data_IF_094659469296
#
_entry.id   IF_094659469296
#
_cell.length_a   1.000
_cell.length_b   1.000
_cell.length_c   1.000
_cell.angle_alpha   90.00
_cell.angle_beta   90.00
_cell.angle_gamma   90.00
#
_symmetry.space_group_name_H-M   'P 1'
#
loop_
_entity.id
_entity.type
_entity.pdbx_description
1 polymer ?
#
# COMPACT_ATOMS: atom_id res chain seq x y z
N UNK A 1 5.13 33.26 14.71
CA UNK A 1 3.77 32.63 13.83
C UNK A 1 4.44 32.54 12.09
N UNK A 2 4.55 31.44 11.78
CA UNK A 2 5.38 31.25 10.51
C UNK A 2 4.15 30.36 9.39
N UNK A 3 4.23 31.60 8.41
CA UNK A 3 3.33 31.77 7.16
C UNK A 3 3.69 30.76 6.69
N UNK A 4 2.77 29.43 6.18
CA UNK A 4 3.15 28.46 5.43
C UNK A 4 2.80 29.21 4.16
N UNK A 5 4.00 28.98 3.11
CA UNK A 5 3.22 29.35 1.80
C UNK A 5 2.21 28.30 0.98
N UNK A 6 1.23 28.82 0.84
CA UNK A 6 0.46 28.42 -0.19
C UNK A 6 0.77 26.76 -1.18
N UNK A 7 1.03 25.85 -0.59
CA UNK A 7 1.29 24.50 -1.73
C UNK A 7 2.14 23.47 -0.79
N UNK A 8 2.64 23.87 0.45
CA UNK A 8 3.60 23.26 0.96
C UNK A 8 2.63 22.24 1.53
N UNK A 9 2.58 21.02 2.06
CA UNK A 9 2.57 20.17 2.75
C UNK A 9 3.55 19.92 4.13
N UNK A 10 3.35 20.21 5.41
CA UNK A 10 4.33 20.37 5.92
C UNK A 10 3.78 18.90 6.68
N UNK A 11 3.00 18.40 6.85
CA UNK A 11 2.58 16.86 7.19
C UNK A 11 1.57 15.98 6.14
N UNK A 12 1.70 14.92 6.15
CA UNK A 12 0.79 13.90 5.80
C UNK A 12 -0.54 13.85 6.16
N UNK A 13 -0.23 13.46 7.64
CA UNK A 13 -1.58 13.05 8.76
C UNK A 13 -2.21 14.83 9.01
N UNK A 14 -4.03 14.75 8.81
CA UNK A 14 -4.50 15.69 9.38
C UNK A 14 -4.37 15.71 11.08
N UNK A 15 -4.78 17.00 11.29
CA UNK A 15 -4.77 17.08 13.09
C UNK A 15 -6.05 16.11 13.57
N UNK A 16 -6.93 15.89 12.81
CA UNK A 16 -8.39 15.16 13.55
C UNK A 16 -8.30 13.67 12.57
N UNK A 17 -8.62 13.19 13.73
CA UNK A 17 -9.29 11.51 12.94
C UNK A 17 -10.31 12.08 11.33
N UNK A 18 -9.64 11.15 10.63
CA UNK A 18 -10.97 11.29 9.43
C UNK A 18 -12.36 10.67 9.97
N UNK A 19 -13.65 11.27 9.80
CA UNK A 19 -14.21 10.24 9.73
C UNK A 19 -14.53 8.91 10.03
N UNK A 20 -15.28 8.30 10.06
CA UNK A 20 -14.97 6.62 10.55
C UNK A 20 -15.81 6.49 8.73
N UNK A 21 -14.81 6.06 8.20
CA UNK A 21 -15.27 5.61 7.07
C UNK A 21 -16.56 4.78 6.61
N UNK A 22 -17.00 4.01 5.74
CA UNK A 22 -17.88 3.01 5.74
C UNK A 22 -17.85 2.30 6.75
N UNK A 23 -18.73 1.71 7.10
CA UNK A 23 -19.41 1.11 7.91
C UNK A 23 -18.33 -0.45 8.03
N UNK A 24 -17.79 -1.20 8.79
CA UNK A 24 -17.57 -2.59 8.39
C UNK A 24 -18.30 -3.43 8.36
N UNK A 25 -18.89 -3.20 7.36
CA UNK A 25 -19.86 -4.05 6.76
C UNK A 25 -19.79 -3.84 5.36
N UNK A 26 -19.27 -4.58 4.84
CA UNK A 26 -19.77 -4.89 3.12
C UNK A 26 -17.66 -5.05 2.72
N UNK A 27 -17.35 -5.12 1.44
CA UNK A 27 -16.36 -5.86 1.25
C UNK A 27 -15.51 -4.50 0.49
N UNK A 28 -14.17 -4.64 0.90
CA UNK A 28 -13.22 -3.50 0.45
C UNK A 28 -13.75 -3.14 -1.08
N UNK A 29 -13.50 -4.04 -1.70
CA UNK A 29 -13.67 -3.45 -3.08
C UNK A 29 -14.83 -2.54 -3.75
N UNK A 30 -16.17 -2.84 -2.99
CA UNK A 30 -17.22 -2.24 -2.96
C UNK A 30 -16.86 -0.90 -2.87
N UNK A 31 -16.31 -0.89 -1.60
CA UNK A 31 -16.27 0.83 -1.21
C UNK A 31 -15.15 1.39 -1.88
N UNK A 32 -13.58 0.83 -2.32
CA UNK A 32 -13.05 1.27 -3.37
C UNK A 32 -13.83 1.71 -4.97
N UNK A 33 -15.20 0.88 -5.66
CA UNK A 33 -16.01 1.27 -6.59
C UNK A 33 -16.67 2.44 -6.53
N UNK A 34 -17.01 2.85 -4.78
CA UNK A 34 -17.84 3.99 -4.84
C UNK A 34 -17.00 5.31 -4.62
N UNK A 35 -15.87 4.73 -4.31
CA UNK A 35 -14.82 6.31 -4.10
C UNK A 35 -14.25 6.36 -5.40
N UNK A 36 -13.86 5.64 -6.14
CA UNK A 36 -13.72 5.86 -7.50
C UNK A 36 -14.47 6.76 -8.67
N UNK A 37 -15.56 5.97 -8.00
CA UNK A 37 -17.00 6.45 -8.60
C UNK A 37 -17.13 8.20 -8.45
N UNK A 38 -16.86 8.54 -7.31
CA UNK A 38 -16.79 9.78 -6.57
C UNK A 38 -15.90 10.73 -6.85
N UNK A 39 -14.82 10.40 -7.78
CA UNK A 39 -13.50 10.82 -7.85
C UNK A 39 -12.37 11.25 -6.51
N UNK A 40 -12.36 10.26 -5.26
CA UNK A 40 -11.94 10.10 -4.11
C UNK A 40 -10.42 9.31 -4.55
N UNK A 41 -10.35 8.96 -6.09
CA UNK A 41 -9.20 7.72 -5.93
C UNK A 41 -8.35 8.98 -6.94
N UNK A 42 -9.01 9.93 -7.49
CA UNK A 42 -8.24 10.70 -8.49
C UNK A 42 -6.88 11.37 -7.87
N UNK A 43 -5.62 10.89 -7.54
CA UNK A 43 -4.72 11.51 -6.87
C UNK A 43 -3.42 11.94 -8.31
N UNK A 44 -2.79 12.79 -7.73
CA UNK A 44 -1.18 13.19 -8.49
C UNK A 44 -0.78 12.10 -8.59
N UNK A 45 -0.02 11.88 -10.00
CA UNK A 45 0.74 11.16 -10.51
C UNK A 45 2.13 11.03 -9.49
N UNK A 46 2.82 9.78 -9.08
CA UNK A 46 3.97 9.89 -8.52
C UNK A 46 5.00 10.97 -9.24
N UNK A 47 6.09 11.93 -8.19
CA UNK A 47 7.07 12.53 -9.05
C UNK A 47 6.36 14.15 -10.07
N UNK A 48 4.91 14.06 -10.01
CA UNK A 48 4.70 15.52 -10.39
C UNK A 48 4.03 16.45 -9.72
N UNK A 49 5.22 16.95 -8.96
CA UNK A 49 4.93 18.16 -7.72
C UNK A 49 4.11 17.66 -6.39
N UNK A 50 3.40 17.03 -6.53
CA UNK A 50 2.09 16.73 -5.93
C UNK A 50 2.74 15.34 -4.84
N UNK A 51 3.51 14.53 -4.98
CA UNK A 51 3.66 13.35 -4.00
C UNK A 51 3.44 13.22 -2.70
N UNK A 52 3.62 14.27 -1.95
CA UNK A 52 2.93 14.46 -0.34
C UNK A 52 1.76 14.78 -0.57
N UNK A 53 0.88 14.84 -2.18
CA UNK A 53 -0.57 15.21 -1.35
C UNK A 53 -1.37 13.33 -1.88
N UNK A 54 -0.63 12.97 -2.90
CA UNK A 54 -1.31 11.28 -3.16
C UNK A 54 -0.56 10.92 -1.69
N UNK A 55 0.54 10.98 -0.97
CA UNK A 55 0.69 10.23 0.33
C UNK A 55 -0.13 10.42 1.76
N UNK A 56 -0.50 11.78 1.80
CA UNK A 56 -1.65 12.22 2.37
C UNK A 56 -2.84 11.58 2.46
N UNK A 57 -3.34 11.48 0.90
CA UNK A 57 -4.56 10.63 0.75
C UNK A 57 -4.37 9.29 1.30
N UNK A 58 -3.77 8.92 0.65
CA UNK A 58 -3.12 7.26 0.81
C UNK A 58 -3.07 6.97 2.69
N UNK A 59 -2.19 7.83 3.88
CA UNK A 59 -2.48 8.06 4.77
C UNK A 59 -3.52 8.28 5.37
N UNK A 60 -4.58 8.96 5.09
CA UNK A 60 -5.83 9.44 5.05
C UNK A 60 -6.44 8.12 5.34
N UNK A 61 -6.78 7.00 4.11
CA UNK A 61 -7.26 5.94 3.84
C UNK A 61 -6.55 4.76 5.07
N UNK A 62 -5.55 4.92 5.21
CA UNK A 62 -4.77 3.53 5.94
C UNK A 62 -5.12 4.12 7.48
N UNK A 63 -5.63 5.26 8.04
CA UNK A 63 -6.04 5.93 9.27
C UNK A 63 -7.52 5.66 9.19
N UNK A 64 -7.92 5.38 8.17
CA UNK A 64 -9.49 5.80 8.47
C UNK A 64 -9.49 3.51 8.22
N UNK A 65 -9.34 2.68 7.36
CA UNK A 65 -9.66 1.55 6.87
C UNK A 65 -8.39 0.97 6.24
N UNK A 66 -7.74 0.18 6.83
CA UNK A 66 -6.39 -0.61 6.21
C UNK A 66 -6.78 -1.16 4.92
N UNK A 67 -7.79 -2.38 4.77
CA UNK A 67 -8.02 -3.27 3.85
C UNK A 67 -8.44 -2.16 2.76
N UNK A 68 -9.50 -1.04 2.84
CA UNK A 68 -9.90 -0.55 1.89
C UNK A 68 -8.83 0.59 1.51
N UNK A 69 -7.96 0.96 2.38
CA UNK A 69 -6.65 1.60 1.88
C UNK A 69 -5.49 0.80 1.32
N UNK A 70 -5.85 -0.73 1.31
CA UNK A 70 -4.60 -1.46 0.25
C UNK A 70 -5.09 -1.40 -0.93
N UNK A 71 -6.98 -1.59 -1.30
CA UNK A 71 -7.30 -1.42 -2.25
C UNK A 71 -7.32 -0.18 -2.97
N UNK A 72 -7.33 0.87 -2.41
CA UNK A 72 -6.78 2.21 -3.22
C UNK A 72 -5.65 2.58 -3.26
N UNK A 73 -4.92 1.83 -2.83
CA UNK A 73 -3.20 2.23 -2.93
C UNK A 73 -2.92 1.18 -4.30
N UNK A 74 -3.55 0.44 -4.33
CA UNK A 74 -3.35 -0.86 -5.31
C UNK A 74 -4.05 -0.29 -6.75
N UNK A 75 -5.09 0.10 -6.34
CA UNK A 75 -5.64 1.24 -7.97
C UNK A 75 -5.37 2.08 -8.58
N UNK A 76 -4.62 3.17 -7.34
CA UNK A 76 -4.36 4.16 -7.48
C UNK A 76 -2.77 3.74 -8.27
N UNK A 77 -2.03 3.07 -7.67
CA UNK A 77 -0.79 2.41 -8.22
C UNK A 77 -1.29 1.94 -9.69
N UNK A 78 -1.75 1.00 -10.13
CA UNK A 78 -2.40 0.44 -10.94
C UNK A 78 -2.68 2.08 -12.14
N UNK A 79 -3.45 2.65 -11.93
CA UNK A 79 -3.89 3.61 -12.76
C UNK A 79 -2.19 4.86 -12.93
N UNK A 80 -0.77 4.85 -12.20
CA UNK A 80 -0.48 5.61 -12.05
C UNK A 80 1.14 4.63 -13.34
N UNK A 81 0.63 3.34 -13.05
CA UNK A 81 1.41 2.46 -14.25
C UNK A 81 0.85 2.48 -15.41
N UNK A 82 0.00 2.66 -16.01
CA UNK A 82 -0.95 2.91 -16.79
C UNK A 82 -0.20 4.28 -17.10
N UNK A 83 -0.74 5.13 -16.67
CA UNK A 83 0.23 6.78 -16.99
C UNK A 83 1.40 6.75 -17.80
N UNK A 84 2.37 6.14 -17.08
CA UNK A 84 3.51 6.29 -17.21
C UNK A 84 4.04 5.18 -18.15
N UNK A 85 3.15 4.15 -18.83
CA UNK A 85 3.56 3.35 -19.76
C UNK A 85 2.54 3.62 -21.15
N UNK A 86 1.62 5.71 -20.96
CA UNK A 86 1.49 6.12 -22.16
C UNK A 86 -0.26 5.26 -22.47
N UNK A 87 -0.74 4.62 -21.01
CA UNK A 87 -1.83 4.09 -21.63
C UNK A 87 -3.15 4.96 -20.90
N UNK A 88 -4.26 4.81 -21.03
CA UNK A 88 -5.45 4.94 -20.05
C UNK A 88 -5.96 3.87 -19.32
N UNK A 89 -6.54 3.92 -18.17
CA UNK A 89 -7.35 2.71 -17.53
C UNK A 89 -8.67 2.88 -18.24
N UNK A 90 -9.36 1.81 -18.41
CA UNK A 90 -10.44 1.32 -18.38
C UNK A 90 -11.38 2.34 -17.88
N UNK A 91 -12.47 3.42 -18.34
CA UNK A 91 -13.65 3.83 -17.82
C UNK A 91 -14.27 3.10 -16.47
N UNK A 92 -14.34 3.75 -15.48
CA UNK A 92 -15.08 3.23 -14.55
C UNK A 92 -14.77 1.75 -14.37
N UNK A 93 -13.80 1.48 -14.66
CA UNK A 93 -13.12 0.20 -14.10
C UNK A 93 -11.79 0.31 -12.58
N UNK A 94 -12.56 -0.71 -11.63
CA UNK A 94 -11.64 -0.74 -10.51
C UNK A 94 -10.11 -1.55 -10.99
N UNK A 95 -9.31 -1.53 -10.16
CA UNK A 95 -7.87 -2.31 -10.96
C UNK A 95 -7.27 -2.62 -9.39
N UNK A 96 -6.48 -3.46 -9.59
CA UNK A 96 -5.47 -3.75 -8.37
C UNK A 96 -4.25 -4.00 -9.07
N UNK A 97 -2.68 -4.31 -8.38
CA UNK A 97 -1.41 -4.92 -8.89
C UNK A 97 -1.08 -5.92 -8.41
N UNK A 98 -0.92 -7.01 -9.22
CA UNK A 98 -1.03 -8.28 -8.71
C UNK A 98 0.74 -8.89 -9.16
N UNK A 99 1.62 -8.68 -8.32
CA UNK A 99 3.54 -9.01 -8.51
C UNK A 99 3.83 -9.91 -7.94
N UNK A 100 3.37 -10.98 -7.11
CA UNK A 100 3.71 -11.51 -5.83
C UNK A 100 4.43 -12.49 -6.53
N UNK A 101 5.63 -12.84 -6.52
CA UNK A 101 6.34 -14.17 -7.02
C UNK A 101 7.09 -14.69 -5.23
N UNK A 102 6.02 -14.54 -4.59
CA UNK A 102 6.61 -15.71 -3.26
C UNK A 102 6.36 -17.28 -3.11
N UNK A 103 7.00 -17.99 -2.49
CA UNK A 103 7.07 -19.21 -2.17
C UNK A 103 7.48 -20.02 -3.82
N UNK A 104 8.20 -19.27 -4.61
CA UNK A 104 8.11 -20.08 -5.99
C UNK A 104 7.10 -19.89 -7.01
N UNK A 105 5.93 -19.61 -6.69
CA UNK A 105 4.91 -19.12 -7.32
C UNK A 105 4.64 -17.43 -8.05
N UNK A 106 3.90 -17.45 -9.37
CA UNK A 106 4.02 -16.62 -9.73
C UNK A 106 3.14 -16.74 -11.13
N UNK A 107 2.84 -15.66 -11.93
CA UNK A 107 2.14 -15.59 -13.50
C UNK A 107 3.31 -16.27 -14.40
N UNK A 108 3.33 -16.59 -15.51
CA UNK A 108 4.43 -16.91 -16.49
C UNK A 108 3.41 -16.63 -17.33
N UNK A 109 3.80 -15.66 -18.31
CA UNK A 109 3.52 -15.28 -19.40
C UNK A 109 4.76 -15.90 -20.86
N UNK A 110 3.43 -16.71 -21.77
CA UNK A 110 4.34 -17.54 -22.71
C UNK A 110 3.58 -17.19 -23.57
N UNK A 111 4.34 -17.82 -24.96
CA UNK A 111 3.96 -17.43 -26.20
C UNK A 111 5.24 -16.29 -26.78
N UNK A 112 4.06 -15.70 -27.76
CA UNK A 112 4.60 -14.32 -28.37
C UNK A 112 3.68 -13.61 -28.96
N UNK A 113 4.04 -12.91 -29.79
CA UNK A 113 3.10 -11.59 -30.58
C UNK A 113 1.60 -12.42 -30.92
N UNK A 114 0.60 -11.94 -30.77
CA UNK A 114 -0.73 -12.64 -31.14
C UNK A 114 -0.79 -13.49 -30.65
N UNK A 115 -0.37 -14.37 -29.72
CA UNK A 115 -0.32 -15.37 -29.26
C UNK A 115 -0.32 -15.84 -27.70
N UNK A 116 0.05 -14.86 -26.84
CA UNK A 116 0.25 -14.51 -25.23
C UNK A 116 -0.81 -15.34 -24.34
N UNK A 117 -0.03 -16.30 -23.80
CA UNK A 117 -0.97 -16.91 -22.57
C UNK A 117 0.05 -16.38 -20.91
N UNK A 118 -1.55 -15.85 -20.47
CA UNK A 118 -0.91 -16.37 -19.09
C UNK A 118 -1.33 -17.84 -17.79
N UNK A 119 -0.50 -17.76 -17.22
CA UNK A 119 -0.53 -19.07 -16.69
C UNK A 119 0.19 -19.08 -15.41
N UNK A 120 -0.28 -19.72 -14.13
CA UNK A 120 0.20 -19.89 -12.77
C UNK A 120 -0.84 -19.34 -11.99
N UNK A 121 0.24 -19.82 -10.71
CA UNK A 121 -0.60 -19.31 -9.52
C UNK A 121 -0.17 -18.14 -8.92
N UNK A 122 -0.86 -16.55 -8.88
CA UNK A 122 -0.12 -15.49 -8.32
C UNK A 122 -1.18 -15.31 -7.05
N UNK A 123 0.13 -15.10 -6.17
CA UNK A 123 -0.05 -15.05 -4.40
C UNK A 123 -1.05 -13.51 -4.00
N UNK A 124 -1.59 -13.92 -2.70
CA UNK A 124 -1.82 -12.29 -2.69
C UNK A 124 -2.41 -11.19 -3.22
N UNK A 125 -3.92 -11.79 -3.95
CA UNK A 125 -4.13 -11.05 -5.08
C UNK A 125 -5.05 -10.13 -4.32
N UNK A 126 -4.89 -8.99 -3.69
CA UNK A 126 -5.82 -8.33 -3.15
C UNK A 126 -7.18 -7.89 -3.77
N UNK A 127 -8.21 -7.87 -3.63
CA UNK A 127 -9.56 -8.03 -4.13
C UNK A 127 -9.69 -8.66 -5.35
N UNK A 128 -9.10 -10.40 -4.91
CA UNK A 128 -9.25 -11.26 -6.55
C UNK A 128 -10.52 -11.78 -6.61
N UNK A 129 -12.21 -11.17 -5.72
CA UNK A 129 -13.37 -11.70 -6.13
C UNK A 129 -13.90 -10.18 -6.91
N UNK A 130 -13.52 -9.10 -6.59
CA UNK A 130 -14.44 -7.73 -6.34
C UNK A 130 -13.52 -6.64 -7.46
N UNK A 131 -12.70 -6.84 -7.61
CA UNK A 131 -11.91 -5.98 -8.70
C UNK A 131 -12.58 -6.71 -10.37
N UNK A 132 -12.66 -4.94 -11.08
CA UNK A 132 -12.64 -5.39 -12.66
C UNK A 132 -11.47 -6.03 -12.93
N UNK A 133 -10.12 -5.63 -12.94
CA UNK A 133 -9.20 -5.60 -13.70
C UNK A 133 -7.67 -5.45 -12.71
N UNK A 134 -6.78 -6.70 -13.23
CA UNK A 134 -5.69 -6.39 -12.90
C UNK A 134 -4.24 -6.24 -13.50
N UNK A 135 -3.12 -5.29 -13.21
CA UNK A 135 -2.10 -5.48 -13.99
C UNK A 135 -1.22 -6.31 -13.15
N UNK A 136 -1.33 -7.85 -14.12
CA UNK A 136 -0.45 -8.55 -14.00
C UNK A 136 1.20 -9.16 -14.00
N UNK A 137 2.21 -8.59 -12.97
CA UNK A 137 2.98 -8.75 -13.51
C UNK A 137 4.00 -10.30 -13.89
N UNK A 138 3.99 -10.54 -14.60
CA UNK A 138 4.46 -12.11 -15.23
C UNK A 138 5.78 -12.23 -15.47
N UNK A 139 6.46 -13.47 -15.11
CA UNK A 139 7.59 -13.57 -16.17
C UNK A 139 7.50 -14.30 -17.38
N UNK A 140 8.50 -13.22 -18.19
CA UNK A 140 8.28 -14.06 -20.04
C UNK A 140 9.87 -14.20 -20.34
N UNK A 141 10.06 -15.14 -21.35
CA UNK A 141 11.66 -15.41 -21.90
C UNK A 141 12.50 -14.06 -22.05
N UNK A 142 11.71 -13.14 -22.48
CA UNK A 142 12.72 -11.89 -22.66
C UNK A 142 12.55 -10.89 -21.16
N UNK A 143 12.34 -11.54 -20.06
CA UNK A 143 12.16 -10.46 -19.15
C UNK A 143 10.48 -10.45 -18.11
N UNK A 144 10.34 -10.09 -17.35
CA UNK A 144 9.25 -9.84 -16.72
C UNK A 144 8.42 -8.53 -17.42
N UNK A 145 6.78 -8.84 -17.59
CA UNK A 145 6.49 -8.16 -18.05
C UNK A 145 4.76 -8.09 -17.59
N UNK A 146 3.91 -6.63 -17.79
CA UNK A 146 2.62 -6.68 -17.75
C UNK A 146 2.03 -6.91 -18.29
N UNK A 147 0.92 -7.54 -17.60
CA UNK A 147 -0.53 -7.89 -18.77
C UNK A 147 -2.05 -6.97 -17.62
N UNK A 148 -2.53 -6.30 -18.33
CA UNK A 148 -3.76 -6.00 -17.95
C UNK A 148 -4.78 -6.69 -18.71
N UNK A 149 -5.43 -7.44 -17.70
CA UNK A 149 -6.24 -8.65 -17.43
C UNK A 149 -7.88 -8.28 -16.70
N UNK A 150 -8.42 -8.53 -17.51
CA UNK A 150 -9.96 -8.15 -17.47
C UNK A 150 -10.11 -9.36 -16.00
N UNK A 151 -10.48 -9.49 -14.97
CA UNK A 151 -10.90 -10.83 -13.87
C UNK A 151 -12.26 -11.09 -14.08
N UNK A 152 -13.01 -10.76 -14.43
CA UNK A 152 -14.07 -11.66 -15.06
C UNK A 152 -13.86 -12.43 -16.24
N UNK A 153 -12.47 -12.14 -16.86
CA UNK A 153 -12.06 -13.58 -18.14
C UNK A 153 -12.18 -14.66 -17.68
N UNK A 154 -12.67 -15.67 -18.18
CA UNK A 154 -12.44 -17.37 -18.07
C UNK A 154 -10.80 -17.76 -18.27
N UNK A 155 -10.52 -18.27 -16.86
CA UNK A 155 -9.29 -18.71 -16.48
C UNK A 155 -8.67 -17.85 -14.96
N UNK A 156 -9.44 -16.70 -15.14
CA UNK A 156 -8.88 -16.15 -13.58
C UNK A 156 -9.65 -16.97 -13.13
N UNK A 157 -8.93 -17.02 -11.74
CA UNK A 157 -9.77 -18.00 -11.06
C UNK A 157 -9.54 -17.96 -9.22
N UNK A 158 -9.79 -17.35 -8.53
CA UNK A 158 -9.50 -16.97 -7.24
C UNK A 158 -9.79 -18.36 -6.74
N UNK A 159 -8.79 -18.79 -5.43
CA UNK A 159 -8.58 -19.86 -5.36
C UNK A 159 -8.81 -19.66 -3.47
N UNK A 160 -10.08 -20.54 -3.04
CA UNK A 160 -11.08 -19.98 -2.14
C UNK A 160 -10.34 -20.82 -1.09
N UNK A 161 -10.28 -20.22 0.31
CA UNK A 161 -9.44 -20.79 1.46
C UNK A 161 -7.96 -20.41 1.48
N UNK A 162 -7.54 -19.65 0.50
CA UNK A 162 -5.95 -19.15 0.69
C UNK A 162 -5.80 -18.15 1.14
N UNK A 163 -6.91 -16.99 1.42
CA UNK A 163 -7.11 -15.68 2.83
C UNK A 163 -7.83 -15.76 3.78
N UNK A 164 -7.88 -16.58 4.49
CA UNK A 164 -7.80 -17.18 6.03
C UNK A 164 -7.25 -16.13 7.12
N UNK A 165 -7.55 -15.43 7.47
CA UNK A 165 -6.96 -14.10 8.56
C UNK A 165 -8.12 -13.36 9.13
N UNK A 166 -7.62 -12.77 9.92
CA UNK A 166 -8.44 -12.01 11.21
C UNK A 166 -8.14 -10.73 10.57
N UNK A 167 -6.84 -9.77 10.51
CA UNK A 167 -6.43 -9.10 10.00
C UNK A 167 -6.44 -9.14 8.06
N UNK A 168 -6.54 -7.73 7.90
CA UNK A 168 -6.90 -7.66 6.33
C UNK A 168 -7.66 -8.40 5.87
N UNK A 169 -8.83 -8.97 6.47
CA UNK A 169 -9.88 -9.63 5.82
C UNK A 169 -10.78 -9.20 4.94
N UNK A 170 -11.12 -7.58 4.70
CA UNK A 170 -11.29 -7.28 3.86
C UNK A 170 -10.87 -7.12 2.45
N UNK A 171 -9.65 -7.09 2.58
CA UNK A 171 -9.03 -6.82 1.72
C UNK A 171 -8.74 -7.73 0.67
N UNK A 172 -9.52 -8.97 0.60
CA UNK A 172 -9.88 -10.59 -0.26
C UNK A 172 -8.91 -10.98 -1.17
N UNK A 173 -7.56 -10.88 -0.05
CA UNK A 173 -6.24 -11.21 -1.14
C UNK A 173 -5.98 -12.53 -1.44
N UNK A 174 -6.77 -13.12 -1.89
CA UNK A 174 -6.85 -14.43 -2.12
C UNK A 174 -5.89 -14.74 -3.41
N UNK A 175 -5.30 -15.95 -3.10
CA UNK A 175 -4.34 -16.66 -4.55
C UNK A 175 -4.92 -16.40 -5.14
N UNK A 176 -4.70 -16.06 -6.82
CA UNK A 176 -5.47 -16.38 -7.88
C UNK A 176 -4.84 -17.59 -8.81
N UNK A 177 -5.35 -18.24 -9.61
CA UNK A 177 -5.18 -19.05 -10.77
C UNK A 177 -5.41 -18.59 -12.17
N UNK A 178 -4.37 -18.47 -12.91
CA UNK A 178 -4.20 -18.30 -14.48
C UNK A 178 -4.50 -19.50 -15.10
N UNK A 179 -5.04 -19.95 -15.66
CA UNK A 179 -5.43 -21.24 -16.40
C UNK A 179 -5.62 -20.66 -17.91
N UNK A 180 -4.86 -20.96 -18.78
CA UNK A 180 -3.85 -20.48 -19.72
C UNK A 180 -5.29 -19.14 -20.58
N UNK A 181 -4.79 -18.24 -19.36
CA UNK A 181 -5.66 -16.84 -19.76
C UNK A 181 -5.46 -16.12 -21.31
N UNK A 182 -5.76 -15.46 -22.11
CA UNK A 182 -5.45 -15.16 -23.76
C UNK A 182 -5.25 -13.57 -23.29
N UNK A 183 -4.03 -13.45 -23.37
CA UNK A 183 -3.23 -11.84 -23.29
C UNK A 183 -3.39 -11.28 -25.03
N UNK A 184 -4.24 -10.18 -25.19
CA UNK A 184 -3.91 -9.37 -26.35
C UNK A 184 -2.68 -8.60 -26.59
N UNK A 185 -1.72 -8.39 -27.46
CA UNK A 185 -0.44 -7.74 -27.80
C UNK A 185 -0.49 -6.12 -27.12
N UNK A 186 -2.39 -5.22 -27.30
CA UNK A 186 -2.56 -4.14 -26.92
C UNK A 186 -2.79 -4.00 -25.13
N UNK A 187 -3.08 -4.93 -24.67
CA UNK A 187 -3.14 -5.30 -23.44
C UNK A 187 -1.80 -5.91 -22.55
N UNK A 188 -0.06 -5.95 -23.30
CA UNK A 188 0.59 -5.82 -22.32
C UNK A 188 0.86 -4.41 -22.43
N UNK A 189 1.42 -3.70 -20.86
CA UNK A 189 2.13 -2.66 -20.41
C UNK A 189 3.41 -2.37 -20.13
N UNK A 190 4.00 -1.33 -21.21
CA UNK A 190 5.50 -1.10 -21.23
C UNK A 190 6.24 -2.85 -21.95
N UNK A 191 7.64 -2.16 -21.85
CA UNK A 191 8.28 -3.76 -22.19
C UNK A 191 8.48 -4.64 -21.46
N UNK A 192 9.64 -5.68 -21.53
CA UNK A 192 10.47 -6.57 -21.16
C UNK A 192 11.41 -5.88 -19.81
N UNK A 193 11.06 -6.04 -18.70
CA UNK A 193 11.75 -5.21 -17.76
C UNK A 193 11.29 -4.31 -17.01
N UNK A 194 10.23 -3.37 -17.70
CA UNK A 194 9.62 -2.03 -17.39
C UNK A 194 9.48 -1.88 -15.76
N UNK A 195 8.84 -2.66 -15.55
CA UNK A 195 7.92 -2.69 -14.11
C UNK A 195 8.93 -1.79 -12.67
N UNK A 196 9.91 -3.02 -13.02
CA UNK A 196 10.74 -2.81 -11.85
C UNK A 196 12.49 -1.78 -11.90
N UNK A 197 12.32 -1.18 -13.20
CA UNK A 197 12.89 -0.33 -13.69
C UNK A 197 12.54 1.28 -13.69
N UNK A 198 11.08 1.45 -13.52
CA UNK A 198 10.47 2.73 -13.34
C UNK A 198 10.93 3.53 -12.37
N UNK A 199 11.46 4.70 -11.93
CA UNK A 199 11.05 5.38 -10.94
C UNK A 199 10.33 5.31 -10.08
N UNK A 200 9.01 5.54 -10.92
CA UNK A 200 7.60 5.21 -10.27
C UNK A 200 7.34 4.24 -9.43
N UNK A 201 7.89 2.68 -9.26
CA UNK A 201 7.91 1.30 -8.36
C UNK A 201 8.33 1.97 -7.07
N UNK A 202 9.67 2.75 -7.17
CA UNK A 202 10.41 2.66 -6.09
C UNK A 202 8.99 4.01 -5.09
N UNK A 203 9.03 5.32 -5.89
CA UNK A 203 8.36 6.01 -5.17
C UNK A 203 6.34 5.39 -4.44
N UNK A 204 6.41 4.28 -5.63
CA UNK A 204 4.86 3.85 -5.06
C UNK A 204 4.94 3.19 -3.32
N UNK A 205 6.53 2.17 -3.27
CA UNK A 205 6.52 1.97 -2.47
C UNK A 205 6.39 2.68 -1.30
N UNK A 206 6.76 4.09 -1.45
CA UNK A 206 6.69 4.95 -0.72
C UNK A 206 5.23 5.42 -0.31
N UNK A 207 4.42 5.49 -0.86
CA UNK A 207 2.66 5.61 -0.92
C UNK A 207 2.52 4.17 -0.19
N UNK A 208 2.91 3.11 -0.11
CA UNK A 208 2.25 2.09 0.65
C UNK A 208 3.15 2.32 2.27
N UNK A 209 4.13 2.96 2.43
CA UNK A 209 4.67 3.64 4.00
C UNK A 209 3.79 4.31 4.67
N UNK A 210 3.32 5.32 3.68
CA UNK A 210 2.07 6.28 3.81
C UNK A 210 0.60 5.84 4.56
N UNK A 211 0.41 4.44 3.78
CA UNK A 211 -0.74 3.76 4.31
C UNK A 211 -0.52 3.53 6.04
N UNK A 212 0.48 2.60 6.05
CA UNK A 212 0.81 2.34 7.49
C UNK A 212 1.18 3.17 8.15
N UNK A 213 1.79 4.54 8.02
CA UNK A 213 1.71 5.61 9.05
C UNK A 213 0.12 5.57 9.29
N UNK A 214 -0.27 5.65 7.91
CA UNK A 214 -2.14 5.61 8.77
C UNK A 214 -2.58 4.94 9.26
N UNK A 215 -2.44 3.73 8.90
CA UNK A 215 -2.87 2.25 9.96
C UNK A 215 -2.27 3.02 11.75
N UNK A 216 -1.12 3.14 11.27
CA UNK A 216 -0.32 3.61 13.08
C UNK A 216 -1.32 4.81 13.79
N UNK A 217 -1.71 5.83 12.96
CA UNK A 217 -1.72 7.02 13.45
C UNK A 217 -3.67 6.99 13.49
N UNK A 218 -4.12 5.81 13.27
CA UNK A 218 -6.06 5.08 13.49
C UNK A 218 -5.39 4.53 14.42
N UNK A 219 -4.40 3.42 15.08
CA UNK A 219 -4.53 2.62 16.29
C UNK A 219 -4.07 3.94 17.45
N UNK A 220 -3.23 5.56 17.46
CA UNK A 220 -3.28 6.43 18.15
C UNK A 220 -4.39 6.85 18.68
N UNK A 221 -5.54 7.11 17.65
CA UNK A 221 -6.36 7.68 17.46
C UNK A 221 -7.64 6.69 18.53
N UNK A 222 -7.58 5.67 18.66
CA UNK A 222 -8.47 4.68 19.13
C UNK A 222 -7.79 4.82 20.87
N UNK A 223 -6.19 4.80 20.61
CA UNK A 223 -5.66 4.81 22.33
C UNK A 223 -5.77 6.12 22.59
N UNK A 224 -5.88 7.09 22.27
CA UNK A 224 -6.22 8.76 23.06
C UNK A 224 -7.55 8.59 23.69
N UNK A 225 -8.75 8.00 22.83
CA UNK A 225 -10.09 7.79 23.34
C UNK A 225 -9.62 6.95 24.52
N UNK A 226 -9.37 6.01 24.86
CA UNK A 226 -8.74 5.35 25.82
C UNK A 226 -8.28 5.83 26.77
N UNK A 227 -7.24 6.23 26.84
CA UNK A 227 -6.23 6.60 27.69
C UNK A 227 -6.98 8.62 28.30
N UNK A 228 -7.51 9.30 27.62
CA UNK A 228 -8.56 10.46 28.35
C UNK A 228 -9.73 9.87 28.58
N UNK A 229 -10.60 8.70 28.38
CA UNK A 229 -11.52 8.19 29.51
C UNK A 229 -11.21 7.74 30.64
N UNK A 230 -9.54 8.04 31.36
CA UNK A 230 -8.99 7.43 32.50
C UNK A 230 -8.29 8.78 32.67
N UNK A 231 -8.31 9.27 33.88
CA UNK A 231 -6.69 10.04 34.47
C UNK A 231 -5.69 9.06 34.05
N UNK A 232 -5.08 9.35 33.78
CA UNK A 232 -3.68 8.54 33.19
C UNK A 232 -2.32 8.98 33.99
N UNK A 233 -1.82 7.88 34.72
CA UNK A 233 -1.03 7.60 35.03
C UNK A 233 0.78 8.20 34.52
N UNK A 234 1.65 9.02 34.56
CA UNK A 234 3.01 8.56 34.23
C UNK A 234 3.29 7.80 33.35
N UNK A 235 3.47 6.77 33.68
CA UNK A 235 4.00 5.99 32.35
C UNK A 235 2.98 5.35 31.63
N UNK A 236 1.80 5.80 31.02
CA UNK A 236 0.78 5.70 30.50
C UNK A 236 0.45 7.19 29.57
N UNK A 237 0.99 8.17 30.03
CA UNK A 237 1.52 9.30 29.17
C UNK A 237 2.93 9.11 28.34
N UNK A 238 3.97 8.55 29.17
CA UNK A 238 5.02 8.51 28.79
C UNK A 238 4.94 7.29 27.42
N UNK A 239 4.16 6.07 27.53
CA UNK A 239 3.91 5.34 26.57
C UNK A 239 3.06 6.05 25.48
N UNK A 240 2.11 6.86 25.14
CA UNK A 240 1.60 7.75 24.64
C UNK A 240 2.20 8.38 23.72
N UNK A 241 3.56 9.36 24.44
CA UNK A 241 4.08 10.30 24.31
C UNK A 241 5.40 9.49 23.37
N UNK A 242 5.66 7.92 23.63
CA UNK A 242 7.17 7.47 23.00
C UNK A 242 6.17 7.07 21.26
N UNK A 243 5.16 7.24 21.42
CA UNK A 243 3.94 6.33 19.98
C UNK A 243 3.53 7.64 18.90
N UNK A 244 3.35 8.40 19.85
CA UNK A 244 2.93 9.85 19.27
C UNK A 244 4.67 10.49 18.55
N UNK A 245 5.52 10.63 19.11
CA UNK A 245 6.91 10.78 18.65
C UNK A 245 7.52 9.90 17.66
N UNK A 246 7.27 8.66 17.50
CA UNK A 246 7.34 7.86 16.26
C UNK A 246 6.58 7.79 15.50
N UNK A 247 5.34 7.93 15.26
CA UNK A 247 4.18 8.76 13.77
C UNK A 247 4.97 9.72 13.48
N UNK A 248 5.06 10.65 14.24
CA UNK A 248 5.21 12.60 14.19
C UNK A 248 6.94 12.01 13.43
N UNK A 249 7.91 11.56 13.56
CA UNK A 249 9.10 11.27 12.91
C UNK A 249 9.08 10.72 11.34
N UNK A 250 8.02 9.55 11.50
CA UNK A 250 8.16 8.67 10.07
C UNK A 250 6.69 10.09 9.12
N UNK A 251 5.91 10.54 9.64
CA UNK A 251 5.35 11.61 8.92
C UNK A 251 5.87 13.24 8.30
N UNK A 252 7.11 13.31 8.94
CA UNK A 252 7.67 14.22 8.77
C UNK A 252 9.32 13.78 7.87
N UNK A 253 9.45 12.31 7.54
CA UNK A 253 10.37 11.86 6.94
C UNK A 253 9.93 11.59 5.75
N UNK A 254 8.54 10.79 5.46
CA UNK A 254 7.52 10.64 4.35
C UNK A 254 7.44 12.19 3.54
N UNK A 255 7.11 13.47 4.32
CA UNK A 255 6.84 14.41 3.58
C UNK A 255 8.37 15.10 3.26
N UNK A 256 9.20 14.95 3.48
CA UNK A 256 10.58 15.50 3.24
C UNK A 256 11.14 14.19 1.78
N UNK A 257 10.83 12.66 2.09
CA UNK A 257 10.93 11.88 0.55
C UNK A 257 10.45 12.14 -0.53
N UNK A 258 9.34 12.98 -0.26
CA UNK A 258 8.15 13.61 -1.01
C UNK A 258 8.40 14.51 -1.75
N UNK A 259 8.90 15.38 -1.04
CA UNK A 259 9.95 16.61 -1.43
C UNK A 259 10.82 15.99 -2.43
N UNK A 260 11.72 15.54 -2.13
CA UNK A 260 13.19 14.74 -3.10
C UNK A 260 12.61 14.25 -4.06
N UNK A 261 11.41 13.24 -3.77
CA UNK A 261 11.24 12.75 -5.46
C UNK A 261 10.03 13.99 -6.57
N UNK A 262 9.47 14.65 -6.16
CA UNK A 262 8.94 15.58 -6.41
C UNK A 262 10.15 16.82 -7.27
N UNK A 263 11.53 17.21 -6.65
CA UNK A 263 12.44 17.95 -7.02
C UNK A 263 12.91 17.06 -8.00
N UNK A 264 13.55 15.79 -8.14
CA UNK A 264 13.90 14.89 -9.32
C UNK A 264 13.10 13.75 -9.41
N UNK A 265 12.17 13.71 -10.23
CA UNK A 265 11.55 12.54 -10.25
C UNK A 265 11.71 11.53 -10.95
N UNK A 266 13.04 11.95 -12.05
CA UNK A 266 13.63 11.03 -12.55
C UNK A 266 14.75 9.82 -12.05
N UNK A 267 15.16 10.23 -10.82
CA UNK A 267 15.39 9.61 -10.20
C UNK A 267 14.38 8.62 -9.67
N UNK A 268 15.17 7.34 -8.76
CA UNK A 268 14.28 6.43 -8.07
C UNK A 268 14.24 6.91 -6.42
N UNK A 269 14.90 7.43 -6.34
CA UNK A 269 15.02 7.68 -4.43
C UNK A 269 14.80 6.58 -3.74
N UNK A 270 15.52 5.78 -4.05
CA UNK A 270 15.62 3.99 -3.94
C UNK A 270 16.33 4.05 -2.09
N UNK A 271 17.21 4.92 -2.08
CA UNK A 271 17.83 4.41 -0.46
C UNK A 271 16.39 5.36 0.71
N UNK A 272 16.16 6.39 0.24
CA UNK A 272 15.03 7.32 0.62
C UNK A 272 13.92 6.88 1.39
N UNK A 273 13.30 6.12 -0.15
CA UNK A 273 12.45 5.33 0.13
C UNK A 273 12.23 4.04 0.95
N UNK A 274 13.39 3.11 0.94
CA UNK A 274 13.68 2.29 1.83
C UNK A 274 13.65 2.65 2.77
N UNK A 275 14.40 3.83 3.51
CA UNK A 275 14.47 4.41 4.68
C UNK A 275 13.13 4.74 5.23
N UNK A 276 12.14 5.51 4.33
CA UNK A 276 11.36 6.09 5.09
C UNK A 276 10.38 4.45 5.34
N UNK A 277 10.44 3.72 4.32
CA UNK A 277 9.82 2.39 4.43
C UNK A 277 10.10 1.55 5.94
N UNK A 278 11.57 1.46 6.11
CA UNK A 278 11.84 1.12 7.51
C UNK A 278 10.99 1.30 8.66
N UNK A 279 11.61 2.82 8.63
CA UNK A 279 11.29 3.86 9.44
C UNK A 279 9.96 3.62 10.29
N UNK A 280 8.94 3.78 9.27
CA UNK A 280 7.18 3.53 9.41
C UNK A 280 7.09 1.72 9.97
N UNK A 281 7.86 0.66 9.04
CA UNK A 281 7.68 -0.39 9.76
C UNK A 281 7.85 -0.46 11.45
N UNK A 282 9.00 0.22 11.74
CA UNK A 282 9.70 -0.08 13.17
C UNK A 282 8.44 0.92 13.52
N UNK A 283 8.25 1.52 13.44
CA UNK A 283 6.80 3.04 14.54
C UNK A 283 6.00 1.58 14.35
N UNK A 284 5.16 0.98 13.27
CA UNK A 284 4.26 -0.04 13.54
C UNK A 284 4.98 -0.66 14.23
N UNK A 285 5.63 -1.90 14.35
CA UNK A 285 6.18 -2.80 15.04
C UNK A 285 6.02 -1.81 16.57
N UNK A 286 6.53 -1.06 16.89
CA UNK A 286 6.36 -0.19 18.21
C UNK A 286 4.71 -0.15 18.71
N UNK A 287 3.80 0.47 18.27
CA UNK A 287 2.90 0.50 18.01
C UNK A 287 1.65 -0.73 18.06
N UNK A 288 2.52 -1.97 17.13
CA UNK A 288 1.71 -3.19 17.70
C UNK A 288 2.12 -3.71 19.32
N UNK A 289 3.06 -3.61 19.56
CA UNK A 289 3.61 -4.23 21.08
C UNK A 289 3.26 -2.92 22.32
N UNK A 290 3.05 -1.65 21.95
CA UNK A 290 2.75 -0.74 23.76
C UNK A 290 1.16 -0.74 23.02
N UNK A 291 0.52 -0.35 22.09
CA UNK A 291 -0.88 -0.51 21.96
C UNK A 291 -1.85 -1.13 22.85
N UNK A 292 -1.32 -2.66 22.85
CA UNK A 292 -2.39 -3.71 23.81
C UNK A 292 -1.99 -2.98 25.64
N UNK A 293 -0.73 -2.90 25.93
CA UNK A 293 -0.27 -2.67 27.36
C UNK A 293 -0.92 -1.18 27.92
N UNK A 294 -0.93 -0.38 26.47
CA UNK A 294 -1.61 0.93 26.78
C UNK A 294 -3.47 1.00 27.14
N UNK A 295 -3.41 0.06 26.51
CA UNK A 295 -5.39 -0.20 26.02
C UNK A 295 -5.95 -0.78 27.18
N UNK A 296 -5.10 -2.21 27.25
CA UNK A 296 -5.99 -2.94 28.58
C UNK A 296 -6.80 -3.46 27.94
N UNK A 297 -7.18 -4.87 28.78
CA UNK A 297 -7.82 -5.75 28.48
C UNK A 297 -9.31 -5.55 27.90
N UNK A 298 -10.19 -4.76 28.50
CA UNK A 298 -11.46 -4.22 28.60
C UNK A 298 -11.73 -3.56 26.86
N UNK A 299 -10.38 -2.72 26.64
CA UNK A 299 -10.36 -2.01 25.15
C UNK A 299 -10.18 -2.97 24.01
N UNK A 300 -9.76 -4.09 24.01
CA UNK A 300 -9.72 -5.18 23.16
C UNK A 300 -10.41 -6.36 23.17
N UNK A 301 -11.54 -6.32 23.85
CA UNK A 301 -12.56 -7.29 23.66
C UNK A 301 -14.33 -6.77 24.11
N UNK A 302 -14.03 -5.79 24.11
CA UNK A 302 -15.75 -4.95 24.31
C UNK A 302 -16.21 -4.59 23.10
N UNK A 303 -15.39 -4.95 21.96
CA UNK A 303 -16.01 -4.61 20.19
C UNK A 303 -15.82 -3.49 20.14
N UNK A 304 -14.91 -2.62 20.26
CA UNK A 304 -14.07 -1.58 19.71
C UNK A 304 -13.49 -1.81 18.52
N UNK A 305 -12.73 -0.63 17.87
CA UNK A 305 -12.39 -0.95 16.36
C UNK A 305 -11.01 -1.12 16.35
N UNK A 306 -10.32 -0.82 17.78
CA UNK A 306 -8.56 -0.83 18.19
C UNK A 306 -7.95 -2.64 17.89
N UNK A 307 -9.15 -3.86 18.36
CA UNK A 307 -8.41 -5.13 18.36
C UNK A 307 -8.03 -5.28 16.71
N UNK A 308 -9.65 -4.89 15.68
CA UNK A 308 -9.05 -5.03 14.48
C UNK A 308 -8.06 -4.13 13.78
N UNK A 309 -7.96 -2.90 14.00
CA UNK A 309 -7.01 -2.19 13.40
C UNK A 309 -5.44 -2.79 13.87
N UNK A 310 -5.37 -3.48 15.16
CA UNK A 310 -4.17 -4.17 15.63
C UNK A 310 -3.76 -5.21 14.23
N UNK A 311 -5.43 -6.16 14.12
CA UNK A 311 -5.03 -6.93 13.40
C UNK A 311 -4.53 -6.85 11.75
N UNK A 312 -5.21 -5.81 11.24
CA UNK A 312 -5.05 -5.46 9.89
C UNK A 312 -3.69 -4.84 10.04
N UNK A 313 -3.07 -4.18 10.69
CA UNK A 313 -1.65 -3.39 10.85
C UNK A 313 -0.51 -4.12 11.16
N UNK A 314 -0.76 -5.44 11.88
CA UNK A 314 -0.29 -6.93 11.94
C UNK A 314 0.15 -7.49 10.46
N UNK A 315 -0.57 -7.43 9.86
CA UNK A 315 -1.05 -8.50 8.50
C UNK A 315 -0.12 -7.33 7.60
N UNK A 316 -0.40 -6.10 7.06
CA UNK A 316 -0.36 -5.50 6.36
C UNK A 316 1.11 -4.94 6.39
N UNK A 317 1.98 -4.74 7.59
CA UNK A 317 3.27 -4.06 7.44
C UNK A 317 4.06 -5.14 7.12
N UNK A 318 3.62 -6.40 6.79
CA UNK A 318 4.55 -7.83 6.65
C UNK A 318 4.80 -7.76 5.00
N UNK A 319 4.66 -6.68 4.44
CA UNK A 319 4.91 -6.34 3.15
C UNK A 319 6.31 -5.71 3.24
N UNK A 320 6.78 -5.53 4.17
CA UNK A 320 8.29 -5.24 4.20
C UNK A 320 8.60 -6.87 5.32
N UNK A 321 9.93 -7.20 4.37
CA UNK A 321 10.28 -8.27 4.59
C UNK A 321 11.37 -8.21 5.75
N UNK A 322 11.26 -7.09 6.58
CA UNK A 322 12.14 -7.71 7.92
C UNK A 322 13.60 -7.37 7.25
N UNK A 323 14.24 -8.07 7.69
CA UNK A 323 16.08 -8.10 7.86
C UNK A 323 16.43 -8.10 6.30
N UNK A 324 15.55 -8.87 5.34
CA UNK A 324 15.62 -8.77 4.05
C UNK A 324 15.91 -7.34 3.47
N UNK A 325 14.37 -6.45 3.71
CA UNK A 325 14.82 -4.80 3.11
C UNK A 325 15.86 -4.72 4.07
N UNK A 326 15.96 -4.58 5.26
CA UNK A 326 17.42 -3.88 5.67
C UNK A 326 18.23 -4.30 5.39
N UNK A 327 19.11 -5.37 5.08
CA UNK A 327 20.25 -5.80 4.37
C UNK A 327 20.59 -5.10 3.11
N UNK A 328 19.30 -4.99 2.35
CA UNK A 328 19.11 -4.20 0.96
C UNK A 328 19.65 -2.80 1.36
N UNK A 329 18.97 -2.12 2.26
CA UNK A 329 19.13 -0.79 2.31
C UNK A 329 20.31 -0.55 3.01
N UNK A 330 20.78 -1.24 3.89
CA UNK A 330 22.37 -1.11 4.11
C UNK A 330 23.77 -1.66 3.26
N UNK A 331 23.27 -2.72 2.35
CA UNK A 331 24.17 -2.56 1.21
C UNK A 331 24.02 -1.46 0.00
N UNK A 332 22.84 -0.93 -0.09
CA UNK A 332 22.73 0.50 -0.82
C UNK A 332 23.23 2.09 0.06
N UNK A 333 23.34 1.52 1.16
CA UNK A 333 23.91 3.16 1.92
C UNK A 333 25.31 2.47 2.03
N UNK A 334 26.13 1.50 1.71
CA UNK A 334 27.23 1.66 1.60
C UNK A 334 27.97 1.58 0.52
N UNK A 335 27.08 1.78 -0.86
CA UNK A 335 27.75 1.54 -2.20
C UNK A 335 26.55 2.29 -2.59
N UNK A 336 26.24 3.37 -2.61
CA UNK A 336 25.25 4.11 -3.70
C UNK A 336 25.73 4.20 -4.53
N UNK A 337 26.48 4.12 -5.20
CA UNK A 337 26.78 4.00 -6.46
C UNK A 337 26.84 2.63 -7.29
N UNK A 338 26.92 1.51 -6.82
CA UNK A 338 26.93 -0.19 -7.15
C UNK A 338 28.54 -0.21 -7.48
N UNK A 339 29.17 0.28 -6.81
CA UNK A 339 30.84 -0.10 -7.31
C UNK A 339 31.27 -0.92 -6.98
N UNK A 340 30.39 -1.91 -6.15
CA UNK A 340 31.09 -3.33 -5.02
C UNK A 340 30.38 -4.08 -5.72
#
# INVERSE_FOLDING_TARGET
MTVSLPGVRHRLLGSAPPDPGPAATGDAATDLARAAARGETDLPAPGAGATAQRWAALARWGRTELSFARLCEGHTDAVAILAEAGRTPVPGATYGVWAARSGGTGAVLAGGAGAWRLRGRVRFCSGAHGLDRALVVAAAPDGSRIADVPLARPGVRPVAGTWQTVGMARSDSADVDLDDVPVDDDALVGGPGWYTARPGFWHGGGGVAAVWLGGAAGVLDDLRLVVTATDPDPHRLALFGELHTGVAACDALLVATAAAIDDDPADAHREAVWTARAAVELACRRVLDVAPRLAGVAALTRGGRLAGRLADLGVYVRQHHGERDLAALGAAVLDPDGAR
#
